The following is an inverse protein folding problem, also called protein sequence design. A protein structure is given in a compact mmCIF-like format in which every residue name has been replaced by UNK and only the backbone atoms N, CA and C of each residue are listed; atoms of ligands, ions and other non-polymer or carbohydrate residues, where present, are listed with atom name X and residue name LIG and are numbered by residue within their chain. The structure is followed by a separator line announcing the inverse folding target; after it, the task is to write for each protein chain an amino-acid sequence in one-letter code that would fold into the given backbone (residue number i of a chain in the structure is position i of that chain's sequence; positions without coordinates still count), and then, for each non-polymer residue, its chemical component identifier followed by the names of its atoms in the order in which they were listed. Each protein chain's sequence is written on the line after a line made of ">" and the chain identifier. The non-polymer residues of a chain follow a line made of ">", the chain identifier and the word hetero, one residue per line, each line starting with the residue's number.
data_IF_053282657994
#
_entry.id   IF_053282657994
#
_cell.length_a   1.000
_cell.length_b   1.000
_cell.length_c   1.000
_cell.angle_alpha   90.00
_cell.angle_beta   90.00
_cell.angle_gamma   90.00
#
_symmetry.space_group_name_H-M   'P 1'
#
loop_
_entity.id
_entity.type
_entity.pdbx_description
1 polymer ?
#
# COMPACT_ATOMS: atom_id res chain seq x y z
N UNK A 1 25.34 -53.99 3.87
CA UNK A 1 26.05 -52.78 3.86
C UNK A 1 26.29 -52.90 5.37
N UNK A 2 27.54 -52.86 5.57
CA UNK A 2 28.63 -53.08 7.03
C UNK A 2 28.88 -51.81 7.61
N UNK A 3 28.38 -51.80 9.00
CA UNK A 3 28.74 -50.93 10.10
C UNK A 3 30.41 -50.80 10.68
N UNK A 4 30.73 -49.51 10.48
CA UNK A 4 31.40 -49.03 11.00
C UNK A 4 31.68 -48.74 12.07
N UNK A 5 32.15 -48.92 13.15
CA UNK A 5 32.13 -48.39 14.59
C UNK A 5 33.70 -47.72 14.42
N UNK A 6 33.78 -46.52 15.16
CA UNK A 6 34.73 -46.05 15.26
C UNK A 6 34.66 -45.46 17.42
N UNK A 7 35.70 -45.10 17.80
CA UNK A 7 35.78 -44.70 19.11
C UNK A 7 36.11 -43.79 20.03
N UNK A 8 35.97 -43.50 21.22
CA UNK A 8 36.59 -43.24 22.20
C UNK A 8 37.54 -41.42 22.62
N UNK A 9 36.77 -40.38 23.19
CA UNK A 9 37.55 -39.98 24.48
C UNK A 9 36.43 -39.77 25.68
N UNK A 10 36.77 -40.44 27.03
CA UNK A 10 36.34 -39.92 28.23
C UNK A 10 37.42 -38.27 28.80
N UNK A 11 36.37 -37.61 29.46
CA UNK A 11 36.26 -36.60 29.85
C UNK A 11 36.34 -36.11 30.94
N UNK A 12 35.98 -36.48 32.35
CA UNK A 12 35.49 -36.61 33.29
C UNK A 12 36.04 -34.74 33.83
N UNK A 13 35.28 -33.98 34.25
CA UNK A 13 35.78 -32.84 34.97
C UNK A 13 34.91 -32.53 36.13
N UNK A 14 35.04 -33.07 37.44
CA UNK A 14 34.17 -32.76 38.56
C UNK A 14 34.17 -30.79 38.61
N UNK A 15 32.82 -30.52 38.76
CA UNK A 15 32.88 -29.15 39.01
C UNK A 15 32.51 -28.80 40.81
N UNK A 16 33.39 -29.03 41.43
CA UNK A 16 33.71 -28.38 43.16
C UNK A 16 32.73 -26.90 43.37
N UNK A 17 31.49 -27.40 44.25
CA UNK A 17 30.92 -26.11 44.63
C UNK A 17 31.89 -25.39 45.91
N UNK A 18 30.94 -24.17 45.75
CA UNK A 18 31.03 -22.94 46.74
C UNK A 18 30.19 -22.56 46.80
N UNK A 19 30.05 -22.52 48.15
CA UNK A 19 28.72 -21.92 48.47
C UNK A 19 29.09 -20.30 48.78
N UNK A 20 28.64 -19.03 48.47
CA UNK A 20 28.34 -17.35 48.38
C UNK A 20 27.48 -17.33 49.43
N UNK A 21 27.37 -16.92 50.61
CA UNK A 21 26.70 -16.48 51.38
C UNK A 21 25.85 -15.09 50.69
N UNK A 22 24.47 -15.22 50.80
CA UNK A 22 23.32 -13.94 51.03
C UNK A 22 23.85 -12.91 51.67
N UNK A 23 23.79 -11.60 51.67
CA UNK A 23 23.00 -10.60 52.63
C UNK A 23 22.94 -9.05 51.26
N UNK A 24 22.30 -8.50 51.52
CA UNK A 24 21.10 -7.68 50.83
C UNK A 24 21.38 -6.44 50.18
N UNK A 25 20.21 -6.03 49.13
CA UNK A 25 20.20 -5.28 48.27
C UNK A 25 20.45 -3.88 49.29
N UNK A 26 21.97 -2.83 48.33
CA UNK A 26 21.36 -1.44 47.84
C UNK A 26 20.68 -1.03 46.66
N UNK A 27 19.90 -0.61 46.29
CA UNK A 27 19.39 0.07 45.27
C UNK A 27 20.36 1.39 44.82
N UNK A 28 20.61 1.54 43.56
CA UNK A 28 20.77 2.98 43.14
C UNK A 28 21.48 2.39 41.50
N UNK A 29 20.77 2.79 40.59
CA UNK A 29 20.52 3.59 39.26
C UNK A 29 20.92 2.61 38.06
N UNK A 30 20.09 2.00 37.34
CA UNK A 30 19.72 2.70 35.90
C UNK A 30 21.21 3.00 35.21
N UNK A 31 21.22 2.70 34.17
CA UNK A 31 21.21 2.63 32.84
C UNK A 31 21.34 1.48 31.47
N UNK A 32 20.00 1.39 31.00
CA UNK A 32 20.02 0.36 29.96
C UNK A 32 20.16 0.89 28.57
N UNK A 33 20.43 0.48 27.44
CA UNK A 33 20.89 1.08 26.71
C UNK A 33 19.89 1.37 25.78
N UNK A 34 19.96 2.68 24.70
CA UNK A 34 18.76 3.30 24.22
C UNK A 34 17.53 2.39 23.07
N UNK A 35 16.07 3.19 23.34
CA UNK A 35 15.21 2.36 22.21
C UNK A 35 15.58 2.95 21.18
N UNK A 36 16.14 2.39 20.26
CA UNK A 36 15.74 3.25 18.55
C UNK A 36 14.49 3.56 18.47
N UNK A 37 14.59 5.01 17.97
CA UNK A 37 13.24 5.91 17.40
C UNK A 37 12.35 4.94 16.59
N UNK A 38 11.49 4.55 17.15
CA UNK A 38 10.19 4.44 15.91
C UNK A 38 10.11 5.18 14.75
N UNK A 39 10.06 5.38 14.17
CA UNK A 39 9.84 7.19 13.46
C UNK A 39 8.27 6.70 13.45
N UNK A 40 7.55 7.36 13.85
CA UNK A 40 5.91 7.59 14.34
C UNK A 40 5.42 7.74 12.81
N UNK A 41 4.90 6.84 12.31
CA UNK A 41 3.76 6.53 11.36
C UNK A 41 3.10 8.12 11.31
N UNK A 42 3.12 9.18 10.38
CA UNK A 42 2.32 10.74 10.48
C UNK A 42 1.14 9.93 10.07
N UNK A 43 -0.04 9.48 10.93
CA UNK A 43 -1.43 9.52 10.74
C UNK A 43 -1.32 11.33 10.09
N UNK A 44 -2.46 11.64 9.14
CA UNK A 44 -2.41 12.69 8.65
C UNK A 44 -2.66 13.72 9.73
N UNK A 45 -2.52 14.84 10.15
CA UNK A 45 -2.83 15.40 11.32
C UNK A 45 -4.11 16.04 11.11
N UNK A 46 -5.42 16.23 11.86
CA UNK A 46 -6.40 16.71 11.87
C UNK A 46 -6.69 18.03 13.32
N UNK A 47 -6.31 19.21 12.93
CA UNK A 47 -7.17 19.79 11.47
C UNK A 47 -6.46 19.49 10.94
N UNK A 48 -6.18 19.75 9.01
CA UNK A 48 -5.15 20.11 8.10
C UNK A 48 -4.56 21.26 8.08
N UNK A 49 -3.21 21.50 8.17
CA UNK A 49 -2.56 22.23 8.22
C UNK A 49 -3.36 23.88 7.60
N UNK A 50 -2.98 24.76 7.99
CA UNK A 50 -3.82 26.13 7.53
C UNK A 50 -3.26 26.60 6.18
N UNK A 51 -2.40 25.87 5.56
CA UNK A 51 -2.17 26.70 4.17
C UNK A 51 -2.80 25.14 3.33
N UNK A 52 -3.53 24.29 3.85
CA UNK A 52 -4.38 23.32 3.20
C UNK A 52 -5.50 23.85 2.13
N UNK A 53 -4.99 23.84 0.67
CA UNK A 53 -5.84 23.78 -0.18
C UNK A 53 -6.40 23.04 -1.36
N UNK A 54 -7.63 22.60 -1.03
CA UNK A 54 -8.04 21.62 -2.20
C UNK A 54 -7.52 22.06 -3.68
N UNK A 55 -7.33 20.65 -3.94
CA UNK A 55 -7.01 20.99 -5.96
C UNK A 55 -6.64 19.90 -6.59
N UNK A 56 -6.68 20.00 -7.26
CA UNK A 56 -5.98 18.84 -8.08
C UNK A 56 -4.29 18.30 -8.08
N UNK A 57 -3.85 18.91 -7.13
CA UNK A 57 -2.38 18.76 -6.88
C UNK A 57 -2.74 17.92 -5.86
N UNK A 58 -3.41 17.81 -5.07
CA UNK A 58 -3.71 16.63 -3.79
C UNK A 58 -3.98 15.61 -4.30
N UNK A 59 -3.38 14.67 -3.48
CA UNK A 59 -3.52 12.79 -3.79
C UNK A 59 -5.22 12.67 -3.41
N UNK A 60 -5.98 12.22 -4.23
CA UNK A 60 -7.32 11.87 -4.05
C UNK A 60 -7.34 10.08 -2.95
N UNK A 61 -6.22 9.86 -3.16
CA UNK A 61 -5.75 8.28 -2.52
C UNK A 61 -4.53 8.17 -2.53
N UNK A 62 -4.37 6.59 -1.55
CA UNK A 62 -2.58 6.42 -1.53
C UNK A 62 -2.31 4.91 -1.58
N UNK A 63 -1.95 4.32 -2.03
CA UNK A 63 -1.45 2.55 -2.22
C UNK A 63 -0.24 2.72 -1.08
N UNK A 64 0.38 1.52 -1.07
CA UNK A 64 1.45 1.09 -0.59
C UNK A 64 2.23 0.39 -1.54
N UNK A 65 3.85 1.26 -2.61
CA UNK A 65 3.87 0.15 -3.31
C UNK A 65 4.97 -0.63 -3.16
N UNK A 66 6.01 -0.61 -1.36
CA UNK A 66 6.03 -1.72 -1.11
C UNK A 66 5.81 -2.94 -0.50
N UNK A 67 4.16 -2.91 -0.72
CA UNK A 67 3.66 -4.38 -0.66
C UNK A 67 2.66 -4.60 -2.01
N UNK A 68 2.89 -5.84 -2.02
CA UNK A 68 1.69 -6.29 -3.41
C UNK A 68 0.10 -5.40 -3.25
N UNK A 69 -0.04 -4.61 -4.25
CA UNK A 69 -1.17 -3.73 -4.59
C UNK A 69 -1.95 -4.17 -5.52
N UNK A 70 -3.37 -3.74 -5.54
CA UNK A 70 -4.13 -3.89 -6.44
C UNK A 70 -4.72 -2.61 -7.24
N UNK A 71 -5.35 -2.42 -8.45
CA UNK A 71 -6.09 -1.27 -8.93
C UNK A 71 -7.10 -2.19 -9.39
N UNK A 72 -8.69 -1.29 -9.18
CA UNK A 72 -9.78 -2.12 -9.28
C UNK A 72 -10.39 -0.99 -10.33
N UNK A 73 -10.81 -1.10 -11.68
CA UNK A 73 -11.87 -0.45 -12.31
C UNK A 73 -13.13 -0.79 -12.08
N UNK A 74 -13.76 -0.02 -11.97
CA UNK A 74 -15.59 -0.38 -12.19
C UNK A 74 -16.21 0.19 -12.80
N UNK A 75 -16.79 -0.08 -13.50
CA UNK A 75 -17.81 0.84 -14.30
C UNK A 75 -19.31 0.94 -13.95
N UNK A 76 -19.44 1.88 -12.96
CA UNK A 76 -20.99 2.52 -12.62
C UNK A 76 -21.77 3.00 -13.49
N UNK A 77 -21.48 2.91 -14.70
CA UNK A 77 -22.49 3.90 -15.82
C UNK A 77 -23.05 3.09 -16.33
N UNK A 78 -23.88 3.71 -17.73
CA UNK A 78 -25.18 2.88 -17.96
C UNK A 78 -24.24 2.63 -19.77
N UNK A 79 -23.35 3.36 -19.90
CA UNK A 79 -22.65 2.52 -21.18
C UNK A 79 -21.68 2.10 -21.22
N UNK A 80 -20.71 1.11 -21.92
CA UNK A 80 -19.98 0.50 -21.79
C UNK A 80 -18.66 1.72 -21.64
N UNK A 81 -17.17 1.48 -21.42
CA UNK A 81 -16.57 2.08 -21.10
C UNK A 81 -15.14 1.66 -21.73
N UNK A 82 -13.98 2.23 -22.32
CA UNK A 82 -12.82 1.60 -22.68
C UNK A 82 -12.03 1.94 -21.72
N UNK A 83 -10.90 1.49 -21.37
CA UNK A 83 -9.59 1.90 -20.11
C UNK A 83 -8.69 1.50 -21.16
N UNK A 84 -7.29 2.17 -20.98
CA UNK A 84 -5.61 1.82 -21.43
C UNK A 84 -5.31 2.69 -20.13
N UNK A 85 -3.76 1.09 -20.22
CA UNK A 85 -2.61 2.25 -18.95
C UNK A 85 -1.34 1.80 -20.06
N UNK A 86 -0.74 2.99 -19.15
CA UNK A 86 0.63 3.23 -20.08
C UNK A 86 1.78 2.32 -19.48
N UNK A 87 1.28 0.96 -18.99
CA UNK A 87 2.06 -0.18 -18.80
C UNK A 87 1.56 -1.25 -19.91
N UNK A 88 0.53 -0.52 -20.99
CA UNK A 88 0.17 -2.03 -21.80
C UNK A 88 -1.20 -2.48 -21.77
N UNK A 89 -1.50 -2.49 -20.40
CA UNK A 89 -2.89 -3.55 -20.03
C UNK A 89 -4.39 -2.61 -21.02
N UNK A 90 -5.50 -2.84 -21.77
CA UNK A 90 -6.80 -2.64 -21.99
C UNK A 90 -7.72 -2.80 -22.03
N UNK A 91 -9.06 -2.78 -21.66
CA UNK A 91 -9.85 -3.83 -21.58
C UNK A 91 -10.88 -2.69 -22.05
N UNK A 92 -12.01 -3.02 -21.95
CA UNK A 92 -13.24 -2.62 -22.84
C UNK A 92 -14.38 -3.59 -21.69
N UNK A 93 -15.22 -2.20 -20.39
CA UNK A 93 -15.64 -2.57 -19.22
C UNK A 93 -17.30 -2.64 -19.76
N UNK A 94 -18.22 -3.88 -19.98
CA UNK A 94 -20.02 -3.45 -20.01
C UNK A 94 -20.24 -2.77 -18.48
N UNK A 95 -21.36 -2.34 -18.53
CA UNK A 95 -21.94 -1.58 -17.57
C UNK A 95 -22.01 -2.74 -16.39
N UNK A 96 -21.39 -1.73 -14.87
CA UNK A 96 -21.58 -2.73 -13.99
C UNK A 96 -20.34 -3.70 -13.93
N UNK A 97 -19.41 -3.65 -14.84
CA UNK A 97 -18.17 -5.05 -14.57
C UNK A 97 -17.19 -3.57 -14.13
N UNK A 98 -16.42 -4.63 -13.42
CA UNK A 98 -15.18 -4.43 -12.67
C UNK A 98 -13.62 -5.27 -13.25
N UNK A 99 -12.70 -4.48 -13.38
CA UNK A 99 -11.63 -5.70 -13.41
C UNK A 99 -10.52 -5.33 -12.84
N UNK A 100 -9.94 -6.07 -11.92
CA UNK A 100 -8.63 -6.15 -11.02
C UNK A 100 -7.09 -6.61 -12.15
N UNK A 101 -6.46 -5.47 -11.89
CA UNK A 101 -4.81 -5.60 -11.95
C UNK A 101 -4.18 -5.50 -10.82
N UNK A 102 -3.13 -5.84 -10.74
CA UNK A 102 -2.03 -6.63 -9.34
C UNK A 102 -0.75 -6.25 -10.05
N UNK A 103 -0.33 -5.70 -8.85
CA UNK A 103 1.23 -5.06 -9.24
C UNK A 103 1.50 -4.66 -10.49
N UNK A 104 1.06 -2.97 -10.72
CA UNK A 104 1.14 -2.64 -12.16
C UNK A 104 2.64 -1.61 -11.68
N UNK A 105 3.64 -1.92 -12.82
CA UNK A 105 4.32 -1.20 -12.67
C UNK A 105 4.50 0.65 -12.26
N UNK A 106 5.28 1.13 -11.52
CA UNK A 106 5.09 2.68 -11.82
C UNK A 106 5.67 3.61 -12.02
N UNK A 107 5.64 4.61 -12.61
CA UNK A 107 4.13 5.16 -12.74
C UNK A 107 3.40 4.88 -13.63
N UNK A 108 2.11 4.80 -13.21
CA UNK A 108 1.04 4.30 -13.94
C UNK A 108 -0.57 5.22 -14.04
N UNK A 109 -0.18 5.22 -15.55
CA UNK A 109 -1.51 6.65 -16.22
C UNK A 109 -2.88 5.68 -16.37
N UNK A 110 -3.84 5.88 -16.29
CA UNK A 110 -5.32 5.00 -16.63
C UNK A 110 -5.81 6.33 -17.08
N UNK A 111 -6.43 5.92 -18.25
CA UNK A 111 -7.02 7.01 -19.30
C UNK A 111 -8.52 5.99 -19.49
N UNK A 112 -9.61 6.51 -19.37
CA UNK A 112 -10.93 6.15 -19.47
C UNK A 112 -11.42 6.89 -20.47
N UNK A 113 -12.26 6.31 -21.69
CA UNK A 113 -13.32 6.97 -22.40
C UNK A 113 -14.53 5.98 -22.47
N UNK A 114 -15.60 6.94 -22.55
CA UNK A 114 -17.06 6.62 -22.75
C UNK A 114 -16.58 5.75 -23.99
N UNK A 115 -17.30 4.54 -24.87
CA UNK A 115 -18.07 4.28 -26.28
C UNK A 115 -18.82 5.25 -26.25
N UNK A 116 -19.78 5.69 -25.32
CA UNK A 116 -21.09 6.76 -26.08
C UNK A 116 -20.41 8.16 -26.46
N UNK A 117 -21.05 8.38 -27.51
CA UNK A 117 -20.56 9.63 -28.12
C UNK A 117 -20.87 10.94 -26.88
N UNK A 118 -20.12 11.86 -27.05
CA UNK A 118 -20.11 12.74 -26.38
C UNK A 118 -20.22 12.86 -24.39
N UNK A 119 -19.82 11.57 -24.09
CA UNK A 119 -20.41 11.42 -22.84
C UNK A 119 -19.00 11.61 -22.03
N UNK A 120 -18.68 12.67 -20.98
CA UNK A 120 -18.03 12.58 -19.98
C UNK A 120 -18.04 11.71 -18.81
N UNK A 121 -16.83 11.71 -18.29
CA UNK A 121 -16.74 10.58 -17.38
C UNK A 121 -16.29 11.11 -16.21
N UNK A 122 -17.27 10.97 -14.68
CA UNK A 122 -16.38 10.88 -13.60
C UNK A 122 -15.75 9.51 -12.87
N UNK A 123 -14.65 10.10 -12.19
CA UNK A 123 -13.91 9.34 -11.57
C UNK A 123 -13.85 9.38 -9.80
N UNK A 124 -14.06 8.63 -9.25
CA UNK A 124 -13.98 8.20 -7.56
C UNK A 124 -12.88 7.70 -7.52
N UNK A 125 -11.62 7.69 -6.52
CA UNK A 125 -10.96 6.84 -5.65
C UNK A 125 -11.39 6.69 -4.41
N UNK A 126 -11.14 5.30 -4.15
CA UNK A 126 -11.89 4.49 -2.64
C UNK A 126 -10.40 3.97 -2.19
N UNK A 127 -9.42 3.36 -1.36
CA UNK A 127 -8.65 2.13 -0.99
C UNK A 127 -9.40 1.70 0.37
N UNK A 128 -9.29 0.04 -0.15
CA UNK A 128 -9.67 -0.92 1.08
C UNK A 128 -8.25 -1.89 1.11
N UNK A 129 -7.59 -1.58 2.05
CA UNK A 129 -6.45 -2.26 2.20
C UNK A 129 -5.05 -1.45 1.09
N UNK A 130 -4.76 -2.40 0.80
CA UNK A 130 -3.49 -1.66 -0.39
C UNK A 130 -4.21 -1.63 -1.73
N UNK A 131 -5.94 -2.12 -1.85
CA UNK A 131 -6.38 -1.91 -2.62
C UNK A 131 -6.83 -0.45 -3.38
N UNK A 132 -6.54 -0.13 -4.41
CA UNK A 132 -7.31 1.45 -5.15
C UNK A 132 -8.24 0.76 -6.15
N UNK A 133 -9.47 1.53 -5.18
CA UNK A 133 -10.70 1.29 -6.58
C UNK A 133 -11.14 2.20 -7.05
N UNK A 134 -11.37 2.54 -8.45
CA UNK A 134 -11.67 3.32 -9.03
C UNK A 134 -12.80 3.33 -9.78
N UNK A 135 -14.02 4.31 -9.56
CA UNK A 135 -15.37 4.08 -9.60
C UNK A 135 -15.59 5.05 -10.72
N UNK A 136 -16.11 4.72 -11.84
CA UNK A 136 -16.36 5.46 -13.07
C UNK A 136 -17.95 5.25 -13.32
N UNK A 137 -18.01 7.00 -13.50
CA UNK A 137 -19.57 7.29 -13.86
C UNK A 137 -20.03 8.04 -14.67
N UNK A 138 -21.02 8.40 -15.40
CA UNK A 138 -20.88 9.24 -16.65
C UNK A 138 -21.07 10.36 -15.27
N UNK A 139 -20.51 11.32 -16.34
CA UNK A 139 -21.04 12.85 -15.72
C UNK A 139 -22.48 13.86 -16.08
N UNK A 140 -22.41 14.10 -14.62
CA UNK A 140 -23.97 15.16 -15.54
C UNK A 140 -24.03 16.13 -16.71
N UNK A 141 -24.99 16.19 -17.46
CA UNK A 141 -25.16 16.86 -18.88
C UNK A 141 -24.67 17.91 -18.52
N UNK A 142 -23.50 18.65 -19.06
CA UNK A 142 -22.79 19.78 -19.10
C UNK A 142 -21.61 20.12 -18.43
N UNK A 143 -21.71 19.10 -17.33
CA UNK A 143 -19.98 19.18 -16.40
C UNK A 143 -19.15 18.70 -17.23
N UNK A 144 -17.79 19.12 -17.24
CA UNK A 144 -16.44 18.82 -17.68
C UNK A 144 -15.99 17.25 -16.73
N UNK A 145 -15.83 15.97 -17.70
CA UNK A 145 -15.38 14.80 -17.26
C UNK A 145 -14.13 15.08 -16.34
N UNK A 146 -13.17 13.84 -15.61
CA UNK A 146 -12.28 13.45 -15.71
C UNK A 146 -11.83 13.16 -16.57
N UNK A 147 -10.26 13.62 -17.29
CA UNK A 147 -9.10 13.05 -18.39
C UNK A 147 -8.71 11.91 -17.69
N UNK A 148 -7.57 11.70 -16.99
CA UNK A 148 -7.02 10.77 -17.05
C UNK A 148 -6.75 10.44 -15.04
N UNK A 149 -6.31 9.39 -14.52
CA UNK A 149 -6.33 9.13 -13.47
C UNK A 149 -4.36 8.85 -13.35
N UNK A 150 -3.51 9.48 -12.57
CA UNK A 150 -2.34 8.89 -12.22
C UNK A 150 -1.98 8.38 -10.64
N UNK A 151 -1.04 7.14 -11.00
CA UNK A 151 -0.60 6.97 -10.19
C UNK A 151 1.03 6.83 -9.83
N UNK A 152 1.42 7.75 -9.09
CA UNK A 152 2.83 8.37 -9.24
C UNK A 152 3.89 7.15 -8.11
N UNK A 153 5.18 7.63 -8.46
CA UNK A 153 5.87 6.10 -7.77
C UNK A 153 5.65 6.14 -5.95
N UNK A 154 5.34 7.08 -5.65
CA UNK A 154 5.22 6.94 -4.43
C UNK A 154 4.02 6.33 -4.14
N UNK A 155 2.41 5.84 -5.17
CA UNK A 155 1.48 5.14 -4.44
C UNK A 155 0.57 6.15 -4.22
N UNK A 156 1.25 7.62 -4.56
CA UNK A 156 -0.34 8.49 -4.54
C UNK A 156 -0.90 8.59 -5.92
N UNK A 157 -2.26 8.79 -5.63
CA UNK A 157 -3.21 8.77 -6.98
C UNK A 157 -3.62 10.22 -7.16
N UNK A 158 -3.40 10.49 -8.25
CA UNK A 158 -4.17 12.31 -8.58
C UNK A 158 -5.20 11.55 -9.86
N UNK A 159 -6.08 12.77 -9.92
CA UNK A 159 -7.12 12.57 -10.67
C UNK A 159 -7.23 14.44 -11.87
N UNK A 160 -6.97 14.10 -12.57
CA UNK A 160 -7.06 15.05 -13.56
C UNK A 160 -8.47 15.32 -14.31
#
# INVERSE_FOLDING_TARGET
>A
MILKLASILLGTAMITGLIVPLLPANADQLTMPSPNPTQPQRLAQQPPASTYRPGFWQPTARINPKQAWQLQVINQGNSSVQYGLSTGENATLAPGQSKTLNNLDLPADLLIYSTAANTALKYTVTTQGNTAIVNVREAAKGTAGNGSLVINPSGAIYIY
#
